data_IF_190415905570
#
_entry.id   IF_190415905570
#
_cell.length_a   1.000
_cell.length_b   1.000
_cell.length_c   1.000
_cell.angle_alpha   90.00
_cell.angle_beta   90.00
_cell.angle_gamma   90.00
#
_symmetry.space_group_name_H-M   'P 1'
#
loop_
_entity.id
_entity.type
_entity.pdbx_description
1 polymer ?
#
# COMPACT_ATOMS: atom_id res chain seq x y z
N UNK A 1 55.97 20.41 10.66
CA UNK A 1 54.59 19.60 10.09
C UNK A 1 54.47 18.16 10.30
N UNK A 2 55.02 17.46 10.56
CA UNK A 2 55.43 15.97 10.53
C UNK A 2 54.97 15.53 11.29
N UNK A 3 55.60 15.92 12.58
CA UNK A 3 55.33 16.08 14.09
C UNK A 3 53.41 16.12 14.77
N UNK A 4 53.16 17.11 14.23
CA UNK A 4 51.30 17.14 14.11
C UNK A 4 50.29 15.90 13.73
N UNK A 5 51.31 15.57 12.33
CA UNK A 5 50.61 14.67 11.79
C UNK A 5 50.88 13.14 12.01
N UNK A 6 51.65 13.07 13.10
CA UNK A 6 51.79 11.58 14.21
C UNK A 6 50.75 12.01 15.40
N UNK A 7 50.74 12.88 15.88
CA UNK A 7 49.75 12.84 16.93
C UNK A 7 48.53 13.27 16.71
N UNK A 8 48.06 13.34 15.22
CA UNK A 8 46.66 13.23 14.90
C UNK A 8 46.34 11.80 14.70
N UNK A 9 47.10 10.60 14.39
CA UNK A 9 47.12 9.48 13.68
C UNK A 9 47.38 8.94 15.02
N UNK A 10 48.02 9.04 16.67
CA UNK A 10 48.28 8.33 17.10
C UNK A 10 47.52 8.34 18.61
N UNK A 11 46.26 9.02 18.73
CA UNK A 11 45.57 9.64 19.49
C UNK A 11 43.97 8.39 19.32
N UNK A 12 43.91 7.81 18.34
CA UNK A 12 42.76 7.14 18.23
C UNK A 12 42.81 5.52 17.96
N UNK A 13 44.02 5.18 17.86
CA UNK A 13 44.41 3.78 17.66
C UNK A 13 44.90 3.23 19.17
N UNK A 14 43.59 2.40 20.08
CA UNK A 14 43.68 1.13 20.85
C UNK A 14 42.76 0.51 21.15
N UNK A 15 41.75 1.88 22.18
CA UNK A 15 41.07 1.17 23.11
C UNK A 15 39.50 0.99 23.14
N UNK A 16 39.17 1.48 21.89
CA UNK A 16 38.02 1.59 21.43
C UNK A 16 37.52 0.53 19.89
N UNK A 17 38.89 0.24 18.98
CA UNK A 17 38.41 -0.55 18.44
C UNK A 17 37.64 -2.36 18.32
N UNK A 18 38.56 -2.82 19.46
CA UNK A 18 37.76 -3.94 20.12
C UNK A 18 36.24 -3.75 20.68
N UNK A 19 36.02 -2.65 20.61
CA UNK A 19 34.14 -2.44 21.34
C UNK A 19 34.22 -2.50 20.29
N UNK A 20 34.15 -1.41 18.98
CA UNK A 20 33.39 -1.08 17.64
C UNK A 20 33.16 -2.82 17.03
N UNK A 21 34.36 -3.17 16.92
CA UNK A 21 34.37 -5.03 16.48
C UNK A 21 33.34 -5.60 17.14
N UNK A 22 33.53 -5.96 18.77
CA UNK A 22 32.36 -6.33 19.22
C UNK A 22 31.19 -5.95 19.08
N UNK A 23 30.97 -4.89 18.82
CA UNK A 23 29.71 -4.25 18.71
C UNK A 23 28.93 -4.73 16.92
N UNK A 24 29.91 -4.62 16.11
CA UNK A 24 29.51 -4.93 14.46
C UNK A 24 29.06 -6.74 14.68
N UNK A 25 29.96 -7.11 15.63
CA UNK A 25 29.61 -8.68 15.66
C UNK A 25 28.60 -8.98 16.39
N UNK A 26 28.15 -8.22 17.26
CA UNK A 26 26.68 -8.59 17.86
C UNK A 26 25.53 -7.78 17.22
N UNK A 27 25.66 -6.77 16.14
CA UNK A 27 24.67 -6.03 15.21
C UNK A 27 24.76 -7.43 13.64
N UNK A 28 25.76 -8.14 13.54
CA UNK A 28 25.39 -9.15 12.45
C UNK A 28 25.20 -10.46 13.06
N UNK A 29 25.28 -10.89 14.70
CA UNK A 29 24.13 -11.91 14.88
C UNK A 29 23.35 -11.70 15.10
N UNK A 30 21.86 -9.98 15.40
CA UNK A 30 21.44 -10.07 15.94
C UNK A 30 20.49 -10.43 14.00
N UNK A 31 21.08 -9.40 12.89
CA UNK A 31 20.87 -9.90 12.13
C UNK A 31 20.18 -11.15 11.06
N UNK A 32 21.49 -12.11 11.26
CA UNK A 32 21.12 -13.65 11.18
C UNK A 32 19.78 -13.71 11.60
N UNK A 33 19.81 -13.33 12.84
CA UNK A 33 18.43 -14.13 13.73
C UNK A 33 16.83 -13.73 13.32
N UNK A 34 17.54 -12.39 12.78
CA UNK A 34 16.19 -11.47 11.87
C UNK A 34 15.76 -11.92 10.98
N UNK A 35 17.21 -12.41 9.78
CA UNK A 35 17.41 -13.04 8.63
C UNK A 35 16.06 -14.56 8.87
N UNK A 36 16.65 -15.59 9.87
CA UNK A 36 15.85 -16.48 9.56
C UNK A 36 14.58 -16.78 10.25
N UNK A 37 14.17 -15.54 11.34
CA UNK A 37 12.70 -15.45 11.68
C UNK A 37 11.85 -14.93 10.44
N UNK A 38 12.54 -13.94 9.30
CA UNK A 38 11.97 -13.68 8.37
C UNK A 38 11.93 -14.75 7.31
N UNK A 39 12.43 -15.78 7.14
CA UNK A 39 12.71 -16.71 6.38
C UNK A 39 11.42 -17.51 6.80
N UNK A 40 11.11 -17.86 8.16
CA UNK A 40 10.59 -18.96 8.60
C UNK A 40 8.98 -18.28 8.25
N UNK A 41 9.11 -17.26 8.89
CA UNK A 41 8.10 -16.61 8.52
C UNK A 41 7.14 -16.72 7.45
N UNK A 42 8.18 -16.16 6.19
CA UNK A 42 7.91 -16.39 4.82
C UNK A 42 7.27 -17.61 4.34
N UNK A 43 8.00 -18.80 4.35
CA UNK A 43 8.00 -20.40 4.46
C UNK A 43 6.08 -20.68 5.03
N UNK A 44 6.22 -20.27 6.47
CA UNK A 44 4.71 -19.93 6.70
C UNK A 44 3.81 -19.70 5.96
N UNK A 45 3.86 -18.84 5.43
CA UNK A 45 2.66 -17.80 4.56
C UNK A 45 2.54 -18.73 2.92
N UNK A 46 3.50 -19.26 2.60
CA UNK A 46 3.73 -20.34 1.54
C UNK A 46 2.24 -21.96 1.71
N UNK A 47 2.24 -21.93 2.75
CA UNK A 47 1.34 -22.99 3.42
C UNK A 47 -0.38 -22.36 3.43
N UNK A 48 -0.32 -21.22 4.25
CA UNK A 48 -1.54 -20.26 4.27
C UNK A 48 -2.35 -20.29 2.84
N UNK A 49 -1.19 -19.64 1.68
CA UNK A 49 -1.86 -19.75 0.19
C UNK A 49 -2.17 -20.71 -0.79
N UNK A 50 -1.28 -21.62 -0.41
CA UNK A 50 -1.82 -23.49 -0.88
C UNK A 50 -3.60 -23.54 -0.20
N UNK A 51 -3.64 -23.35 0.88
CA UNK A 51 -5.01 -23.92 1.68
C UNK A 51 -6.30 -22.98 1.00
N UNK A 52 -5.62 -21.53 0.60
CA UNK A 52 -6.84 -20.65 -0.44
C UNK A 52 -6.86 -21.30 -1.72
N UNK A 53 -5.83 -21.63 -2.31
CA UNK A 53 -5.78 -22.28 -3.03
C UNK A 53 -7.14 -23.87 -3.53
N UNK A 54 -6.99 -24.47 -2.62
CA UNK A 54 -7.64 -25.85 -2.58
C UNK A 54 -8.92 -25.36 -2.30
N UNK A 55 -10.00 -24.33 -1.68
CA UNK A 55 -11.32 -24.43 -1.82
C UNK A 55 -11.57 -23.41 -3.55
N UNK A 56 -10.71 -23.44 -4.12
CA UNK A 56 -11.13 -23.00 -5.38
C UNK A 56 -11.58 -24.41 -6.46
N UNK A 57 -10.47 -25.38 -5.83
CA UNK A 57 -10.38 -26.32 -7.14
C UNK A 57 -11.18 -27.39 -6.66
N UNK A 58 -11.57 -27.88 -4.93
CA UNK A 58 -12.87 -28.44 -4.75
C UNK A 58 -13.97 -28.14 -5.71
N UNK A 59 -14.42 -27.15 -6.18
CA UNK A 59 -15.54 -27.15 -6.74
C UNK A 59 -15.55 -27.15 -8.16
N UNK A 60 -14.59 -27.80 -8.77
CA UNK A 60 -14.48 -28.35 -10.27
C UNK A 60 -15.27 -29.92 -10.13
N UNK A 61 -15.11 -31.04 -9.28
CA UNK A 61 -15.34 -32.11 -9.96
C UNK A 61 -16.66 -32.32 -9.80
N UNK A 62 -17.73 -31.71 -9.48
CA UNK A 62 -19.10 -32.56 -9.56
C UNK A 62 -20.03 -31.74 -10.82
N UNK A 63 -20.41 -32.31 -11.51
CA UNK A 63 -21.13 -32.03 -12.92
C UNK A 63 -22.82 -32.25 -12.54
N UNK A 64 -22.69 -31.26 -11.55
CA UNK A 64 -24.40 -31.15 -11.31
C UNK A 64 -24.75 -29.94 -10.42
N UNK A 65 -23.91 -29.03 -9.80
CA UNK A 65 -24.00 -27.54 -9.79
C UNK A 65 -23.40 -26.32 -10.92
N UNK A 66 -24.97 -26.19 -11.46
CA UNK A 66 -25.44 -25.09 -12.06
C UNK A 66 -25.42 -24.47 -10.98
N UNK A 67 -24.57 -23.81 -10.74
CA UNK A 67 -24.37 -22.63 -9.44
C UNK A 67 -24.36 -21.62 -10.79
N UNK A 68 -25.26 -20.77 -10.50
CA UNK A 68 -25.34 -19.63 -11.16
C UNK A 68 -24.32 -18.69 -11.24
N UNK A 69 -23.06 -18.80 -11.43
CA UNK A 69 -21.79 -17.66 -11.41
C UNK A 69 -22.56 -16.18 -12.22
N UNK A 70 -23.27 -16.06 -11.00
CA UNK A 70 -24.17 -14.65 -11.32
C UNK A 70 -22.72 -13.67 -11.59
N UNK A 71 -22.56 -13.38 -12.64
CA UNK A 71 -21.62 -12.34 -13.44
C UNK A 71 -21.95 -11.12 -12.46
N UNK A 72 -21.36 -10.32 -11.71
CA UNK A 72 -21.85 -9.69 -10.86
C UNK A 72 -21.51 -8.69 -12.02
N UNK A 73 -22.11 -7.24 -12.70
CA UNK A 73 -22.32 -6.61 -13.49
C UNK A 73 -20.55 -5.51 -12.87
N UNK A 74 -19.92 -5.14 -13.78
CA UNK A 74 -18.76 -4.08 -13.22
C UNK A 74 -19.25 -2.94 -13.09
N UNK A 75 -19.07 -3.01 -11.63
CA UNK A 75 -19.22 -1.65 -10.55
C UNK A 75 -19.02 -0.32 -11.68
N UNK A 76 -19.76 0.25 -12.40
CA UNK A 76 -19.39 1.51 -12.74
C UNK A 76 -19.48 2.50 -11.76
N UNK A 77 -18.42 3.77 -11.83
CA UNK A 77 -18.18 4.81 -10.74
C UNK A 77 -19.70 5.57 -11.05
N UNK A 78 -19.87 6.20 -10.40
CA UNK A 78 -20.62 6.85 -10.58
C UNK A 78 -20.70 8.00 -11.43
N UNK A 79 -21.16 8.59 -12.14
CA UNK A 79 -20.86 10.05 -12.60
C UNK A 79 -21.41 11.44 -12.04
N UNK A 80 -20.29 12.64 -12.12
CA UNK A 80 -21.07 13.26 -12.14
C UNK A 80 -21.05 14.40 -12.97
N UNK A 81 -22.07 15.16 -13.29
CA UNK A 81 -22.09 15.77 -15.02
C UNK A 81 -22.30 17.93 -14.12
N UNK A 82 -21.84 18.35 -13.09
CA UNK A 82 -22.44 19.31 -12.71
C UNK A 82 -23.73 19.99 -11.89
N UNK A 83 -24.72 19.20 -12.33
CA UNK A 83 -25.71 19.48 -11.37
C UNK A 83 -25.78 19.22 -9.64
N UNK A 84 -26.03 20.54 -9.23
CA UNK A 84 -25.49 20.55 -7.34
C UNK A 84 -26.59 19.58 -7.08
N UNK A 85 -27.79 19.67 -7.33
CA UNK A 85 -28.77 18.24 -7.32
C UNK A 85 -28.79 17.20 -7.10
N UNK A 86 -28.07 16.82 -7.88
CA UNK A 86 -27.33 15.40 -7.75
C UNK A 86 -26.20 15.19 -6.83
N UNK A 87 -25.75 16.71 -6.27
CA UNK A 87 -24.37 15.92 -5.42
C UNK A 87 -23.98 15.89 -4.32
N UNK A 88 -25.62 15.56 -3.45
CA UNK A 88 -25.64 14.51 -2.20
C UNK A 88 -25.56 13.02 -2.64
N UNK A 89 -26.05 12.85 -3.71
CA UNK A 89 -26.18 11.56 -4.19
C UNK A 89 -24.84 10.90 -4.85
N UNK A 90 -24.54 12.00 -5.72
CA UNK A 90 -23.00 11.13 -6.21
C UNK A 90 -21.55 10.97 -5.08
N UNK A 91 -21.73 12.00 -3.78
CA UNK A 91 -20.84 11.89 -3.17
C UNK A 91 -21.10 10.85 -2.48
N UNK A 92 -22.71 10.24 -1.70
CA UNK A 92 -23.04 9.25 -0.94
C UNK A 92 -22.50 7.83 -1.44
N UNK A 93 -22.64 8.11 -2.94
CA UNK A 93 -22.43 6.77 -3.55
C UNK A 93 -20.94 6.85 -4.09
N UNK A 94 -19.97 7.73 -3.89
CA UNK A 94 -18.63 8.22 -3.95
C UNK A 94 -17.91 7.08 -2.98
N UNK A 95 -18.21 7.74 -2.10
CA UNK A 95 -17.71 7.17 -0.50
C UNK A 95 -17.75 5.84 -0.25
N UNK A 96 -19.23 5.54 -0.51
CA UNK A 96 -18.84 4.07 -0.26
C UNK A 96 -18.25 3.31 -1.07
N UNK A 97 -17.82 3.79 -2.17
CA UNK A 97 -16.90 2.92 -3.37
C UNK A 97 -15.64 3.31 -3.25
N UNK A 98 -15.19 4.50 -3.13
CA UNK A 98 -14.12 5.01 -3.15
C UNK A 98 -13.21 5.62 -1.91
N UNK A 99 -13.62 6.38 -1.42
CA UNK A 99 -13.66 7.42 0.03
C UNK A 99 -13.28 6.62 1.26
N UNK A 100 -14.02 5.26 1.09
CA UNK A 100 -13.68 4.57 2.44
C UNK A 100 -12.78 3.35 2.58
N UNK A 101 -12.50 3.35 1.05
CA UNK A 101 -11.34 2.37 0.40
C UNK A 101 -9.85 2.75 1.44
N UNK A 102 -10.17 1.70 2.05
CA UNK A 102 -8.12 1.87 2.93
C UNK A 102 -7.13 1.38 1.84
N UNK A 103 -7.65 0.76 0.75
CA UNK A 103 -6.30 -0.03 0.03
C UNK A 103 -5.65 1.64 -0.80
N UNK A 104 -6.60 2.17 -1.23
CA UNK A 104 -6.34 3.47 -1.94
C UNK A 104 -6.14 4.50 -1.41
N UNK A 105 -4.81 5.22 -1.89
CA UNK A 105 -4.32 6.03 -1.79
C UNK A 105 -4.33 7.78 -2.42
N UNK A 106 -4.60 8.89 -1.49
CA UNK A 106 -5.70 10.28 -1.69
C UNK A 106 -5.00 10.55 -3.21
N UNK A 107 -4.34 10.17 -3.77
CA UNK A 107 -3.23 10.50 -5.33
C UNK A 107 -4.61 9.61 -6.13
N UNK A 108 -4.77 8.17 -5.78
CA UNK A 108 -5.71 7.41 -6.60
C UNK A 108 -6.76 7.98 -5.98
N UNK A 109 -7.68 8.06 -5.14
CA UNK A 109 -8.57 8.22 -5.03
C UNK A 109 -9.29 9.55 -6.07
N UNK A 110 -8.07 10.80 -5.75
CA UNK A 110 -8.34 12.03 -6.94
C UNK A 110 -8.29 11.45 -8.13
N UNK A 111 -7.74 11.15 -8.44
CA UNK A 111 -7.45 10.11 -10.05
C UNK A 111 -8.96 9.82 -10.32
N UNK A 112 -9.63 9.11 -9.44
CA UNK A 112 -10.78 8.24 -9.94
C UNK A 112 -12.46 9.31 -9.46
N UNK A 113 -11.82 10.91 -8.31
CA UNK A 113 -13.03 11.66 -8.64
C UNK A 113 -12.90 12.18 -9.81
N UNK A 114 -11.65 12.51 -10.17
CA UNK A 114 -11.90 13.39 -11.58
C UNK A 114 -12.33 12.04 -13.17
N UNK A 115 -12.16 10.91 -13.43
CA UNK A 115 -12.96 10.39 -13.86
C UNK A 115 -13.86 10.33 -13.91
N UNK A 116 -14.81 10.86 -12.55
CA UNK A 116 -15.95 10.73 -12.25
C UNK A 116 -16.38 11.83 -12.72
N UNK A 117 -16.02 12.80 -12.98
CA UNK A 117 -16.50 14.10 -13.21
C UNK A 117 -16.30 14.41 -14.88
N UNK A 118 -17.94 15.07 -15.55
CA UNK A 118 -18.50 14.63 -16.81
C UNK A 118 -19.12 16.32 -17.06
N UNK A 119 -18.78 16.35 -18.13
CA UNK A 119 -19.68 17.66 -18.26
C UNK A 119 -19.03 19.09 -17.72
N UNK A 120 -20.10 19.86 -17.24
CA UNK A 120 -19.76 21.14 -17.13
C UNK A 120 -18.77 20.73 -15.59
N UNK A 121 -19.28 20.15 -14.79
CA UNK A 121 -18.18 19.55 -13.55
C UNK A 121 -16.63 19.32 -13.76
N UNK A 122 -16.36 18.54 -15.07
CA UNK A 122 -15.05 18.37 -15.57
C UNK A 122 -14.17 20.15 -15.83
N UNK A 123 -14.73 20.96 -16.42
CA UNK A 123 -14.25 22.18 -16.41
C UNK A 123 -14.21 23.17 -15.11
N UNK A 124 -14.99 22.74 -14.14
CA UNK A 124 -14.98 23.54 -12.77
C UNK A 124 -13.26 23.20 -12.26
N UNK A 125 -13.11 22.08 -12.27
CA UNK A 125 -11.65 21.62 -11.65
C UNK A 125 -10.39 22.10 -12.11
N UNK A 126 -9.97 22.18 -10.83
CA UNK A 126 -8.43 23.30 -11.29
C UNK A 126 -7.28 22.13 -10.77
N UNK A 127 -6.14 22.84 -11.63
CA UNK A 127 -5.11 21.18 -11.78
C UNK A 127 -4.20 21.13 -10.28
N UNK A 128 -4.79 22.52 -9.15
CA UNK A 128 -4.15 22.63 -7.95
C UNK A 128 -5.06 22.30 -7.01
N UNK A 129 -6.38 21.43 -7.03
CA UNK A 129 -7.35 20.82 -6.31
C UNK A 129 -6.57 19.57 -5.88
N UNK A 130 -6.73 19.61 -4.59
CA UNK A 130 -6.88 18.19 -3.30
C UNK A 130 -7.98 17.34 -3.08
N UNK A 131 -7.76 16.01 -3.11
CA UNK A 131 -9.15 15.32 -2.81
C UNK A 131 -10.12 15.53 -1.81
N UNK A 132 -9.25 16.08 -0.50
CA UNK A 132 -9.92 16.63 0.46
C UNK A 132 -10.84 18.31 0.59
N UNK A 133 -10.54 19.17 -0.67
CA UNK A 133 -10.41 20.02 -1.10
C UNK A 133 -11.80 20.12 -1.67
N UNK A 134 -11.78 18.98 -2.63
CA UNK A 134 -13.27 19.27 -3.16
C UNK A 134 -14.53 17.95 -2.71
N UNK A 135 -13.65 17.29 -1.56
CA UNK A 135 -14.78 16.29 -0.89
C UNK A 135 -15.07 16.90 0.70
N UNK A 136 -15.14 17.89 0.47
CA UNK A 136 -15.23 18.59 2.37
C UNK A 136 -16.44 20.01 1.82
N UNK A 137 -17.06 19.92 2.10
CA UNK A 137 -18.05 21.16 2.25
C UNK A 137 -17.56 21.79 2.83
#
# INVERSE_FOLDING_TARGET
MEALKIEYYEVVADEQLPNLELILEEMEDDLEEIKVALQTLLLKHDDISKNVSICYTALSNNDNLKSSFIKLPDVSLPEFHGVIENWSDFKRQFDSLITNNSVLNDIQKLFYLRSALKGEARTIETSEDTFESLMTD
#
